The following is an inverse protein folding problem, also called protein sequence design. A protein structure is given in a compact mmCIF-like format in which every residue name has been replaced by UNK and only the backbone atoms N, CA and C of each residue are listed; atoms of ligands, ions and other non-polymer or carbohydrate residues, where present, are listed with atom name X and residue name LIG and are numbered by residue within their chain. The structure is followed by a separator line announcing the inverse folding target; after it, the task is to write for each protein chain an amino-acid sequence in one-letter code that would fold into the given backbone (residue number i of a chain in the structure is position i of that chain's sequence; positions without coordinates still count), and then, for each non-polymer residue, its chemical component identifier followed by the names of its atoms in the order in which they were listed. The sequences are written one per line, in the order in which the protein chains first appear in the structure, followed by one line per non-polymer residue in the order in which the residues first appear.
data_IF_380104727275
#
_entry.id   IF_380104727275
#
_cell.length_a   1.000
_cell.length_b   1.000
_cell.length_c   1.000
_cell.angle_alpha   90.00
_cell.angle_beta   90.00
_cell.angle_gamma   90.00
#
_symmetry.space_group_name_H-M   'P 1'
#
loop_
_entity.id
_entity.type
_entity.pdbx_description
1 polymer ?
#
# COMPACT_ATOMS: atom_id res chain seq x y z
N UNK A 1 -2.46 -43.44 -10.45
CA UNK A 1 -1.94 -44.51 -10.26
C UNK A 1 -1.54 -43.64 -8.50
N UNK A 2 -1.96 -44.09 -7.25
CA UNK A 2 -1.62 -43.45 -6.25
C UNK A 2 -2.25 -42.41 -5.67
N UNK A 3 -3.35 -42.40 -5.20
CA UNK A 3 -3.89 -41.70 -4.01
C UNK A 3 -3.56 -41.69 -2.85
N UNK A 4 -3.22 -40.47 -1.91
CA UNK A 4 -2.51 -40.70 -0.61
C UNK A 4 -3.92 -39.81 0.22
N UNK A 5 -4.56 -40.54 1.09
CA UNK A 5 -5.28 -40.71 1.95
C UNK A 5 -4.80 -40.26 3.28
N UNK A 6 -5.15 -38.53 3.23
CA UNK A 6 -5.02 -37.85 4.91
C UNK A 6 -6.35 -38.68 6.16
N UNK A 7 -5.68 -39.04 6.99
CA UNK A 7 -5.88 -39.18 8.06
C UNK A 7 -6.89 -37.95 8.46
N UNK A 8 -8.23 -38.27 8.52
CA UNK A 8 -8.95 -37.67 9.61
C UNK A 8 -9.49 -38.31 11.19
N UNK A 9 -8.87 -37.57 12.45
CA UNK A 9 -8.82 -38.20 13.36
C UNK A 9 -9.98 -37.20 13.98
N UNK A 10 -11.12 -38.37 13.69
CA UNK A 10 -12.76 -37.77 14.50
C UNK A 10 -12.46 -38.37 16.13
N UNK A 11 -12.23 -36.93 16.83
CA UNK A 11 -12.83 -37.52 18.22
C UNK A 11 -13.93 -37.98 18.60
N UNK A 12 -14.55 -38.92 18.87
CA UNK A 12 -16.35 -38.99 19.14
C UNK A 12 -16.23 -38.97 20.08
N UNK A 13 -16.95 -37.83 21.14
CA UNK A 13 -17.47 -38.33 22.65
C UNK A 13 -18.44 -38.74 22.74
N UNK A 14 -18.70 -39.64 23.49
CA UNK A 14 -19.85 -40.47 23.76
C UNK A 14 -20.51 -39.80 25.03
N UNK A 15 -21.45 -39.59 24.75
CA UNK A 15 -22.56 -38.54 25.49
C UNK A 15 -23.49 -39.83 25.84
N UNK A 16 -23.39 -40.66 27.23
CA UNK A 16 -24.58 -41.35 27.40
C UNK A 16 -24.67 -40.61 29.33
N UNK A 17 -25.15 -39.84 29.67
CA UNK A 17 -25.50 -39.71 31.23
C UNK A 17 -27.20 -39.33 31.10
N UNK A 18 -27.80 -39.54 32.20
CA UNK A 18 -29.31 -39.20 32.62
C UNK A 18 -29.03 -37.63 32.78
N UNK A 19 -29.93 -36.98 32.53
CA UNK A 19 -30.28 -35.90 32.75
C UNK A 19 -30.21 -35.88 34.21
N UNK A 20 -29.25 -35.48 35.22
CA UNK A 20 -29.19 -34.65 36.59
C UNK A 20 -29.50 -33.17 36.49
N UNK A 21 -30.49 -32.78 36.55
CA UNK A 21 -30.78 -31.39 37.23
C UNK A 21 -29.47 -31.17 38.16
N UNK A 22 -28.84 -30.62 37.39
CA UNK A 22 -27.35 -30.06 38.25
C UNK A 22 -28.22 -28.67 39.19
N UNK A 23 -28.46 -28.42 40.25
CA UNK A 23 -28.82 -27.18 40.74
C UNK A 23 -27.09 -26.84 40.98
N UNK A 24 -27.25 -25.63 40.18
CA UNK A 24 -26.02 -24.65 40.31
C UNK A 24 -25.97 -24.38 41.61
N UNK A 25 -24.90 -24.35 42.53
CA UNK A 25 -24.82 -23.90 43.63
C UNK A 25 -24.10 -22.29 43.83
N UNK A 26 -24.81 -21.40 43.81
CA UNK A 26 -24.38 -19.90 44.02
C UNK A 26 -24.17 -19.83 44.95
N UNK A 27 -23.18 -19.14 45.07
CA UNK A 27 -22.58 -18.40 46.35
C UNK A 27 -22.66 -16.53 45.68
N UNK A 28 -22.15 -15.86 46.63
CA UNK A 28 -21.77 -14.45 46.53
C UNK A 28 -20.59 -14.30 46.13
N UNK A 29 -19.88 -13.68 44.70
CA UNK A 29 -18.52 -13.51 44.09
C UNK A 29 -17.67 -12.69 45.58
N UNK A 30 -16.53 -13.34 45.52
CA UNK A 30 -15.54 -12.82 46.52
C UNK A 30 -15.16 -11.50 45.44
N UNK A 31 -14.14 -10.45 45.96
CA UNK A 31 -13.02 -9.63 45.19
C UNK A 31 -12.54 -10.44 44.52
N UNK A 32 -12.75 -10.23 43.03
CA UNK A 32 -12.30 -10.62 41.87
C UNK A 32 -10.49 -9.48 41.09
N UNK A 33 -9.46 -10.24 41.39
CA UNK A 33 -8.33 -9.70 40.77
C UNK A 33 -7.44 -10.45 39.42
N UNK A 34 -6.90 -9.77 38.40
CA UNK A 34 -6.33 -9.96 37.58
C UNK A 34 -4.51 -9.91 37.49
N UNK A 35 -3.89 -11.12 37.35
CA UNK A 35 -2.65 -10.70 37.33
C UNK A 35 -2.94 -10.90 35.89
N UNK A 36 -0.98 -10.61 35.72
CA UNK A 36 0.17 -11.31 34.37
C UNK A 36 -0.75 -10.22 32.70
N UNK A 37 -1.81 -9.70 33.13
CA UNK A 37 -1.68 -8.42 32.33
C UNK A 37 -1.91 -7.06 32.38
N UNK A 38 -0.44 -6.39 32.69
CA UNK A 38 -0.53 -5.15 33.17
C UNK A 38 -1.00 -4.17 32.17
N UNK A 39 -1.24 -4.30 31.02
CA UNK A 39 -1.40 -3.21 30.20
C UNK A 39 -2.66 -3.02 30.57
N UNK A 40 -3.63 -3.39 30.87
CA UNK A 40 -4.77 -3.69 30.79
C UNK A 40 -5.45 -2.98 32.70
N UNK A 41 -6.05 -2.52 32.84
CA UNK A 41 -7.19 -1.84 33.70
C UNK A 41 -8.09 -2.69 34.55
N UNK A 42 -7.39 -3.27 36.07
CA UNK A 42 -8.65 -4.45 36.65
C UNK A 42 -10.47 -3.84 36.41
N UNK A 43 -10.54 -2.68 36.45
CA UNK A 43 -11.61 -2.34 35.68
C UNK A 43 -12.41 -2.90 33.90
N UNK A 44 -11.52 -2.37 33.38
CA UNK A 44 -11.58 -2.90 32.40
C UNK A 44 -11.60 -4.34 32.04
N UNK A 45 -11.16 -5.17 32.67
CA UNK A 45 -10.66 -6.64 32.38
C UNK A 45 -12.37 -7.13 33.36
N UNK A 46 -12.68 -6.36 34.11
CA UNK A 46 -13.82 -6.77 35.19
C UNK A 46 -15.08 -6.57 34.24
N UNK A 47 -15.13 -5.64 33.52
CA UNK A 47 -16.23 -5.02 32.95
C UNK A 47 -16.45 -6.00 31.48
N UNK A 48 -15.25 -6.66 30.70
CA UNK A 48 -15.06 -7.68 29.51
C UNK A 48 -15.52 -9.02 30.08
N UNK A 49 -14.86 -9.41 31.16
CA UNK A 49 -15.12 -10.74 32.32
C UNK A 49 -17.11 -10.79 32.18
N UNK A 50 -17.55 -9.08 32.63
CA UNK A 50 -19.29 -9.52 32.78
C UNK A 50 -19.12 -10.10 34.46
N UNK A 51 -18.10 -10.62 35.22
CA UNK A 51 -18.38 -10.40 36.98
C UNK A 51 -18.68 -9.27 37.70
N UNK A 52 -19.15 -9.39 38.76
CA UNK A 52 -19.90 -8.13 39.50
C UNK A 52 -19.57 -8.55 41.05
N UNK A 53 -18.28 -8.49 41.18
CA UNK A 53 -18.12 -8.85 43.17
C UNK A 53 -19.24 -8.34 43.78
N UNK A 54 -18.91 -9.35 44.59
CA UNK A 54 -20.53 -9.05 45.70
C UNK A 54 -21.95 -9.38 45.10
N UNK A 55 -22.06 -9.47 43.91
CA UNK A 55 -23.09 -10.41 43.40
C UNK A 55 -23.31 -11.71 43.59
N UNK A 56 -24.21 -12.64 43.70
CA UNK A 56 -24.67 -13.73 43.52
C UNK A 56 -24.40 -14.30 42.16
N UNK A 57 -23.16 -15.38 41.66
CA UNK A 57 -22.76 -15.92 40.75
C UNK A 57 -22.63 -17.64 41.03
N UNK A 58 -22.12 -18.26 39.82
CA UNK A 58 -21.75 -19.63 39.74
C UNK A 58 -20.67 -19.66 39.24
N UNK A 59 -20.41 -21.49 39.32
CA UNK A 59 -19.13 -21.92 38.95
C UNK A 59 -19.24 -21.52 37.13
N UNK A 60 -20.27 -21.92 36.89
CA UNK A 60 -20.62 -21.65 35.43
C UNK A 60 -20.39 -20.07 34.83
N UNK A 61 -20.57 -18.68 35.92
CA UNK A 61 -20.18 -17.64 35.40
C UNK A 61 -18.67 -17.42 35.36
N UNK A 62 -18.30 -18.24 36.48
CA UNK A 62 -16.88 -17.90 36.43
C UNK A 62 -15.79 -18.74 35.56
N UNK A 63 -16.56 -19.65 34.65
CA UNK A 63 -15.81 -20.05 33.48
C UNK A 63 -16.24 -19.77 32.44
N UNK A 64 -17.42 -19.18 32.44
CA UNK A 64 -17.78 -18.09 31.41
C UNK A 64 -16.95 -16.80 31.40
N UNK A 65 -16.51 -16.07 32.29
CA UNK A 65 -15.90 -14.99 32.49
C UNK A 65 -14.58 -14.91 31.32
N UNK A 66 -13.77 -16.56 32.62
CA UNK A 66 -12.62 -16.49 31.52
C UNK A 66 -12.86 -16.79 30.23
N UNK A 67 -13.75 -17.64 29.38
CA UNK A 67 -14.28 -17.82 28.68
C UNK A 67 -14.21 -16.22 27.35
N UNK A 68 -15.17 -15.31 28.03
CA UNK A 68 -15.22 -14.49 27.31
C UNK A 68 -13.72 -13.94 27.33
N UNK A 69 -13.04 -13.39 28.16
CA UNK A 69 -11.75 -13.13 28.23
C UNK A 69 -11.08 -13.39 27.10
N UNK A 70 -10.51 -15.20 26.69
CA UNK A 70 -10.48 -15.86 25.99
C UNK A 70 -10.70 -15.53 24.31
N UNK A 71 -12.27 -15.23 24.27
CA UNK A 71 -12.55 -14.85 23.27
C UNK A 71 -12.54 -13.81 22.62
N UNK A 72 -11.47 -12.76 23.38
CA UNK A 72 -11.02 -11.58 22.43
C UNK A 72 -10.06 -11.32 22.06
N UNK A 73 -9.25 -12.80 22.15
CA UNK A 73 -8.03 -13.22 21.32
C UNK A 73 -6.86 -12.78 21.72
N UNK A 74 -6.98 -11.98 22.75
CA UNK A 74 -5.59 -10.98 23.47
C UNK A 74 -5.30 -11.57 24.80
N UNK A 75 -5.25 -13.04 25.23
CA UNK A 75 -4.93 -14.07 25.54
C UNK A 75 -4.38 -15.26 25.21
N UNK A 76 -3.32 -15.79 25.36
CA UNK A 76 -2.74 -16.73 25.04
C UNK A 76 -3.34 -18.34 25.63
N UNK A 77 -3.29 -17.69 27.18
CA UNK A 77 -3.72 -19.10 28.24
C UNK A 77 -4.45 -18.01 29.36
N UNK A 78 -5.49 -18.80 29.97
CA UNK A 78 -6.17 -17.84 31.54
C UNK A 78 -6.40 -19.14 32.85
N UNK A 79 -6.13 -18.46 33.58
CA UNK A 79 -6.22 -19.87 34.72
C UNK A 79 -6.84 -19.15 36.29
N UNK A 80 -7.59 -19.59 36.36
CA UNK A 80 -8.29 -18.87 37.51
C UNK A 80 -8.56 -19.88 38.93
N UNK A 81 -8.19 -19.58 40.42
CA UNK A 81 -8.28 -20.24 41.83
C UNK A 81 -8.91 -19.37 42.54
N UNK A 82 -9.77 -19.53 43.19
CA UNK A 82 -10.21 -19.10 44.52
C UNK A 82 -9.10 -19.30 45.30
N UNK A 83 -9.20 -18.46 46.28
CA UNK A 83 -7.81 -18.49 48.09
C UNK A 83 -8.57 -17.65 48.72
N UNK A 84 -7.78 -17.54 49.91
CA UNK A 84 -8.32 -16.59 51.48
C UNK A 84 -8.40 -14.92 51.00
N UNK A 85 -8.33 -14.46 49.75
CA UNK A 85 -8.29 -13.17 49.51
C UNK A 85 -9.09 -12.99 48.60
N UNK A 86 -9.67 -13.52 47.67
CA UNK A 86 -10.64 -14.04 47.02
C UNK A 86 -10.90 -15.00 45.77
N UNK A 87 -10.76 -14.67 44.25
CA UNK A 87 -10.94 -15.23 43.20
C UNK A 87 -9.75 -14.53 42.05
N UNK A 88 -8.80 -14.89 41.80
CA UNK A 88 -7.73 -14.42 41.30
C UNK A 88 -7.56 -15.23 39.96
N UNK A 89 -7.60 -14.60 38.68
CA UNK A 89 -7.48 -14.81 37.26
C UNK A 89 -5.60 -14.69 37.05
N UNK A 90 -5.46 -15.62 36.32
CA UNK A 90 -3.80 -15.32 36.21
C UNK A 90 -4.45 -15.50 34.35
N UNK A 91 -3.61 -13.98 33.71
CA UNK A 91 -3.94 -14.03 32.47
C UNK A 91 -2.41 -13.76 31.68
N UNK A 92 -2.39 -14.84 31.05
CA UNK A 92 -0.90 -14.64 29.92
C UNK A 92 -1.18 -13.73 28.53
N UNK A 93 -0.76 -12.86 28.37
CA UNK A 93 -0.96 -11.92 27.05
C UNK A 93 -0.87 -12.91 25.83
N UNK A 94 -1.31 -12.47 24.97
CA UNK A 94 -1.27 -12.55 23.08
C UNK A 94 0.51 -12.57 22.59
N UNK A 95 1.33 -13.02 22.27
CA UNK A 95 2.56 -12.96 21.71
C UNK A 95 2.16 -11.48 21.04
N UNK A 96 3.12 -10.74 20.37
CA UNK A 96 3.34 -9.95 19.64
C UNK A 96 3.09 -10.09 18.31
N UNK A 97 3.35 -11.32 17.94
CA UNK A 97 3.10 -11.70 16.26
C UNK A 97 1.71 -12.21 15.95
N UNK A 98 1.11 -12.06 17.02
CA UNK A 98 -0.06 -12.31 16.72
C UNK A 98 -1.11 -11.25 16.93
N UNK A 99 -0.64 -9.74 17.27
CA UNK A 99 -0.97 -8.85 17.47
C UNK A 99 -0.62 -7.74 16.46
N UNK A 100 -1.70 -7.19 15.84
CA UNK A 100 -1.15 -6.29 14.34
C UNK A 100 -1.56 -5.18 14.85
N UNK A 101 -1.28 -3.50 14.31
CA UNK A 101 -1.75 -2.86 15.17
C UNK A 101 -2.81 -2.35 14.18
N UNK A 102 -4.25 -1.31 14.74
CA UNK A 102 -5.08 -1.34 14.00
C UNK A 102 -4.92 0.01 13.05
N UNK A 103 -5.26 -0.08 11.89
CA UNK A 103 -4.88 1.39 11.13
C UNK A 103 -6.04 2.01 10.75
N UNK A 104 -6.95 3.27 10.51
CA UNK A 104 -7.96 3.68 10.23
C UNK A 104 -7.91 4.42 9.06
N UNK A 105 -8.35 4.19 7.91
CA UNK A 105 -8.27 5.22 6.44
C UNK A 105 -9.33 6.07 6.09
N UNK A 106 -10.55 5.94 6.55
CA UNK A 106 -11.26 7.09 5.94
C UNK A 106 -12.33 7.49 6.76
N UNK A 107 -12.12 7.78 8.49
CA UNK A 107 -12.88 7.73 9.52
C UNK A 107 -12.67 9.61 9.59
N UNK A 108 -13.87 10.54 8.74
CA UNK A 108 -13.32 11.74 8.69
C UNK A 108 -13.64 12.23 9.77
N UNK A 109 -14.65 12.21 11.04
CA UNK A 109 -14.85 12.74 11.89
C UNK A 109 -13.84 13.10 12.91
N UNK A 110 -12.82 12.54 13.26
CA UNK A 110 -12.25 12.10 14.13
C UNK A 110 -10.82 12.48 14.04
N UNK A 111 -10.12 13.80 14.85
CA UNK A 111 -8.67 12.91 14.71
C UNK A 111 -8.27 11.46 15.12
N UNK A 112 -6.54 11.18 14.68
CA UNK A 112 -6.36 9.53 15.15
C UNK A 112 -6.57 9.73 16.45
N UNK A 113 -5.95 10.36 17.19
CA UNK A 113 -6.13 10.37 19.17
C UNK A 113 -7.74 10.25 19.25
N UNK A 114 -8.51 10.83 19.05
CA UNK A 114 -10.27 10.97 19.53
C UNK A 114 -10.63 9.75 18.80
N UNK A 115 -10.41 9.31 17.92
CA UNK A 115 -10.95 8.02 17.14
C UNK A 115 -10.14 6.92 18.14
N UNK A 116 -9.09 7.02 18.96
CA UNK A 116 -8.92 5.93 19.22
C UNK A 116 -9.42 5.54 20.76
N UNK A 117 -9.75 7.03 21.11
CA UNK A 117 -10.16 7.37 22.65
C UNK A 117 -11.66 7.22 22.61
N UNK A 118 -12.33 7.24 21.50
CA UNK A 118 -13.51 6.85 21.49
C UNK A 118 -13.38 5.49 21.45
N UNK A 119 -13.09 4.86 20.35
CA UNK A 119 -12.72 3.41 20.63
C UNK A 119 -12.30 2.76 21.92
N UNK A 120 -11.68 2.88 22.52
CA UNK A 120 -11.39 2.82 24.16
C UNK A 120 -12.38 2.55 25.34
N UNK A 121 -13.40 3.95 24.75
CA UNK A 121 -14.75 3.93 25.92
C UNK A 121 -15.55 3.13 25.42
N UNK A 122 -15.67 2.32 24.30
CA UNK A 122 -16.54 1.27 23.90
C UNK A 122 -15.98 -0.14 23.72
N UNK A 123 -14.98 0.04 23.47
CA UNK A 123 -14.03 -1.15 23.30
C UNK A 123 -12.70 -1.35 24.86
N UNK A 124 -12.78 -1.41 25.77
CA UNK A 124 -12.76 -1.18 27.07
C UNK A 124 -10.96 -2.11 27.26
N UNK A 125 -11.13 -3.39 26.77
CA UNK A 125 -9.63 -4.17 25.82
C UNK A 125 -8.82 -3.54 24.71
N UNK A 126 -9.52 -2.74 23.60
CA UNK A 126 -8.76 -1.70 22.52
C UNK A 126 -7.21 -0.91 23.31
N UNK A 127 -5.82 -1.43 23.16
CA UNK A 127 -5.23 -0.52 22.76
C UNK A 127 -4.09 -0.26 21.27
N UNK A 128 -4.89 0.20 20.93
CA UNK A 128 -4.17 -0.03 19.29
C UNK A 128 -4.09 -1.43 18.53
N UNK A 129 -3.84 -2.41 19.11
CA UNK A 129 -3.64 -3.70 18.32
C UNK A 129 -4.79 -4.92 18.40
N UNK A 130 -4.70 -5.34 17.43
CA UNK A 130 -5.75 -6.01 16.61
C UNK A 130 -5.50 -7.94 16.78
N UNK A 131 -6.03 -8.43 17.96
CA UNK A 131 -5.65 -10.11 17.43
C UNK A 131 -5.78 -10.97 16.34
N UNK A 132 -5.03 -11.22 15.40
CA UNK A 132 -5.49 -12.45 14.11
C UNK A 132 -5.97 -13.36 14.72
N UNK A 133 -6.96 -13.53 15.44
CA UNK A 133 -7.71 -14.62 15.87
C UNK A 133 -8.96 -13.77 17.33
N UNK A 134 -10.11 -14.39 17.40
CA UNK A 134 -11.07 -13.39 18.52
C UNK A 134 -11.71 -12.77 17.93
N UNK A 135 -12.84 -12.33 18.90
CA UNK A 135 -14.00 -11.29 18.44
C UNK A 135 -13.58 -9.96 18.83
N UNK A 136 -12.17 -9.80 19.05
CA UNK A 136 -12.02 -8.33 19.14
C UNK A 136 -12.19 -7.64 17.83
N UNK A 137 -11.64 -7.79 16.73
CA UNK A 137 -12.49 -7.44 15.34
C UNK A 137 -13.73 -7.02 15.20
N UNK A 138 -14.37 -7.86 15.78
CA UNK A 138 -16.07 -7.86 15.19
C UNK A 138 -16.52 -6.39 16.27
N UNK A 139 -15.50 -6.65 17.61
CA UNK A 139 -16.32 -6.03 18.33
C UNK A 139 -15.70 -4.37 18.20
N UNK A 140 -14.35 -4.24 17.39
CA UNK A 140 -14.22 -3.41 17.33
C UNK A 140 -15.03 -2.33 15.67
N UNK A 141 -15.26 -3.54 14.81
CA UNK A 141 -16.48 -3.02 14.23
C UNK A 141 -17.47 -2.75 14.26
N UNK A 142 -17.84 -3.17 15.00
CA UNK A 142 -19.64 -3.31 15.86
C UNK A 142 -19.36 -1.51 16.45
N UNK A 143 -18.48 -1.58 17.41
CA UNK A 143 -18.36 0.24 17.94
C UNK A 143 -18.07 0.94 16.79
N UNK A 144 -17.19 0.59 16.13
CA UNK A 144 -16.92 1.89 14.75
C UNK A 144 -18.08 2.39 13.71
N UNK A 145 -18.98 1.10 13.41
CA UNK A 145 -20.45 1.17 13.15
C UNK A 145 -21.21 1.86 14.18
N UNK A 146 -21.61 1.76 15.22
CA UNK A 146 -22.35 2.33 16.12
C UNK A 146 -21.69 4.27 16.03
N UNK A 147 -20.49 4.47 16.11
CA UNK A 147 -19.74 5.61 16.32
C UNK A 147 -20.40 6.08 14.92
N UNK A 148 -19.97 6.16 13.86
CA UNK A 148 -20.66 6.41 12.90
C UNK A 148 -21.89 6.59 12.67
N UNK A 149 -22.83 5.36 12.86
CA UNK A 149 -24.25 6.03 13.12
C UNK A 149 -24.79 7.33 14.17
N UNK A 150 -24.26 7.42 14.92
CA UNK A 150 -23.75 8.77 15.77
C UNK A 150 -23.80 10.25 14.81
N UNK A 151 -23.18 9.64 13.45
CA UNK A 151 -22.76 10.72 12.67
C UNK A 151 -24.17 11.22 12.13
N UNK A 152 -25.07 10.26 11.64
CA UNK A 152 -26.39 9.95 10.73
C UNK A 152 -25.88 9.35 9.96
N UNK A 153 -24.91 8.52 10.01
CA UNK A 153 -24.75 8.09 8.66
C UNK A 153 -24.85 6.18 8.58
N UNK A 154 -25.12 5.55 7.98
CA UNK A 154 -25.84 3.99 8.22
C UNK A 154 -24.26 3.54 7.24
N UNK A 155 -23.60 3.33 8.12
CA UNK A 155 -22.28 2.61 7.45
C UNK A 155 -21.96 0.94 7.35
N UNK A 156 -21.65 0.74 6.08
CA UNK A 156 -20.56 -0.80 6.07
C UNK A 156 -19.54 -0.85 6.63
N UNK A 157 -18.65 -1.42 7.50
CA UNK A 157 -17.48 -1.04 7.30
C UNK A 157 -16.60 -2.31 7.28
N UNK A 158 -15.09 -2.03 6.80
CA UNK A 158 -14.79 -3.83 6.40
C UNK A 158 -13.39 -3.70 7.23
N UNK A 159 -12.99 -4.49 7.46
CA UNK A 159 -11.46 -4.71 8.30
C UNK A 159 -10.50 -5.43 7.08
N UNK A 160 -9.04 -5.19 6.94
CA UNK A 160 -8.36 -5.61 5.84
C UNK A 160 -7.06 -5.56 6.34
N UNK A 161 -6.40 -6.62 6.10
CA UNK A 161 -5.25 -6.76 6.02
C UNK A 161 -4.30 -6.31 5.53
N UNK A 162 -3.45 -5.47 5.70
CA UNK A 162 -2.80 -4.08 5.14
C UNK A 162 -1.52 -5.01 5.13
N UNK A 163 -0.76 -5.13 3.95
CA UNK A 163 0.57 -5.42 3.60
C UNK A 163 1.20 -4.76 2.58
N UNK A 164 2.78 -4.85 2.42
CA UNK A 164 4.01 -4.13 1.40
C UNK A 164 3.70 -4.25 -0.04
N UNK A 165 3.20 -5.99 -0.03
CA UNK A 165 3.28 -6.54 -1.45
C UNK A 165 2.01 -6.93 -1.12
N UNK A 166 1.42 -8.06 -2.20
CA UNK A 166 0.46 -8.86 -2.30
C UNK A 166 1.09 -10.13 -1.69
N UNK A 167 0.62 -11.20 -1.32
CA UNK A 167 1.14 -11.86 -0.73
C UNK A 167 2.23 -11.98 0.81
N UNK A 168 2.47 -10.91 0.96
CA UNK A 168 3.37 -10.56 2.00
C UNK A 168 2.41 -10.84 3.67
N UNK A 169 3.27 -10.98 4.60
CA UNK A 169 2.79 -10.81 5.62
C UNK A 169 2.05 -9.61 6.18
N UNK A 170 0.67 -9.28 7.06
CA UNK A 170 0.16 -7.98 6.91
C UNK A 170 1.00 -7.19 8.10
N UNK A 171 1.18 -5.98 8.04
CA UNK A 171 1.43 -5.33 8.71
C UNK A 171 0.41 -4.40 9.70
N UNK A 172 -0.34 -4.67 9.48
CA UNK A 172 -1.69 -3.77 9.90
C UNK A 172 -3.03 -4.48 9.77
N UNK A 173 -4.50 -4.26 10.34
CA UNK A 173 -5.42 -4.26 10.10
C UNK A 173 -6.13 -2.79 10.03
N UNK A 174 -6.56 -2.63 9.27
CA UNK A 174 -6.75 -1.28 8.44
C UNK A 174 -8.76 -1.79 8.31
N UNK A 175 -8.85 -0.47 9.17
CA UNK A 175 -10.91 -0.34 9.41
C UNK A 175 -10.96 0.64 8.02
N UNK A 176 -11.77 0.26 7.50
CA UNK A 176 -12.38 1.87 5.99
C UNK A 176 -14.23 1.55 5.95
N UNK A 177 -14.52 2.72 5.82
CA UNK A 177 -15.95 3.01 5.54
C UNK A 177 -16.03 2.28 4.19
N UNK A 178 -16.84 1.45 3.79
CA UNK A 178 -17.01 0.54 2.21
C UNK A 178 -17.92 1.04 1.66
N UNK A 179 -19.05 1.66 2.91
CA UNK A 179 -20.27 2.19 2.23
C UNK A 179 -21.06 2.97 3.24
N UNK A 180 -21.51 4.13 3.20
CA UNK A 180 -21.24 4.44 1.39
C UNK A 180 -20.42 5.39 1.65
N UNK A 181 -19.93 5.27 0.09
CA UNK A 181 -17.99 6.11 -0.03
C UNK A 181 -17.80 7.28 0.59
N UNK A 182 -16.68 7.32 0.94
CA UNK A 182 -16.03 8.51 1.45
C UNK A 182 -15.26 9.08 0.35
N UNK A 183 -15.15 10.61 -0.12
CA UNK A 183 -14.47 10.79 -1.51
C UNK A 183 -14.61 12.32 -1.10
N UNK A 184 -13.41 12.65 -1.83
CA UNK A 184 -12.85 13.84 -2.29
C UNK A 184 -14.21 14.82 -2.57
N UNK A 185 -14.64 15.76 -2.41
CA UNK A 185 -15.70 16.65 -3.09
C UNK A 185 -15.46 17.69 -4.37
N UNK A 186 -14.46 18.62 -2.93
CA UNK A 186 -14.04 19.25 -4.13
C UNK A 186 -12.33 19.75 -3.83
N UNK A 187 -11.48 20.20 -4.79
CA UNK A 187 -9.99 20.45 -4.26
C UNK A 187 -10.50 21.85 -4.74
N UNK A 188 -9.90 22.86 -3.82
CA UNK A 188 -10.12 24.37 -3.77
C UNK A 188 -8.28 24.57 -3.64
N UNK A 189 -7.84 25.21 -4.69
CA UNK A 189 -6.17 25.96 -4.23
C UNK A 189 -6.47 27.29 -4.30
N UNK A 190 -5.87 27.88 -2.89
CA UNK A 190 -5.82 29.15 -2.58
C UNK A 190 -4.39 29.70 -2.79
N UNK A 191 -4.29 30.82 -3.89
CA UNK A 191 -2.67 31.70 -3.92
C UNK A 191 -2.53 30.97 -5.61
N UNK A 192 -3.19 30.37 -6.03
CA UNK A 192 -2.84 29.55 -7.52
C UNK A 192 -3.22 30.74 -8.49
N UNK A 193 -2.17 31.07 -9.23
CA UNK A 193 -1.93 32.19 -10.12
C UNK A 193 -2.93 31.75 -11.39
N UNK A 194 -3.22 32.65 -12.21
CA UNK A 194 -3.62 32.55 -13.68
C UNK A 194 -3.52 31.81 -14.13
N UNK A 195 -2.06 32.05 -14.41
CA UNK A 195 -1.35 31.17 -15.78
C UNK A 195 -1.25 29.68 -15.28
N UNK A 196 -1.22 29.52 -14.36
CA UNK A 196 -1.41 27.97 -13.95
C UNK A 196 -2.76 27.39 -14.10
N UNK A 197 -3.89 27.63 -14.35
CA UNK A 197 -4.98 27.40 -13.81
C UNK A 197 -5.44 26.02 -14.77
N UNK A 198 -4.92 26.46 -15.97
CA UNK A 198 -5.22 25.47 -17.14
C UNK A 198 -4.66 23.39 -16.86
N UNK A 199 -3.24 24.08 -16.25
CA UNK A 199 -2.89 22.83 -15.81
C UNK A 199 -3.61 22.09 -14.30
N UNK A 200 -4.02 22.93 -13.80
CA UNK A 200 -4.28 22.54 -12.23
C UNK A 200 -5.77 22.05 -12.34
N UNK A 201 -6.84 22.56 -13.06
CA UNK A 201 -7.71 22.51 -13.17
C UNK A 201 -8.09 20.63 -13.57
N UNK A 202 -7.04 20.45 -14.66
CA UNK A 202 -6.94 19.12 -14.96
C UNK A 202 -6.49 17.87 -13.16
N UNK A 203 -5.86 18.68 -12.36
CA UNK A 203 -5.15 17.98 -11.14
C UNK A 203 -6.65 17.72 -10.62
N UNK A 204 -7.31 19.40 -10.24
CA UNK A 204 -8.67 19.34 -9.66
C UNK A 204 -9.43 18.47 -10.24
N UNK A 205 -10.06 18.17 -10.97
CA UNK A 205 -10.53 17.10 -12.19
C UNK A 205 -10.19 15.84 -11.60
N UNK A 206 -9.13 14.97 -11.98
CA UNK A 206 -8.25 13.89 -11.20
C UNK A 206 -8.48 13.74 -9.95
N UNK A 207 -8.42 14.38 -9.37
CA UNK A 207 -8.67 14.10 -7.54
C UNK A 207 -10.27 14.26 -7.42
N UNK A 208 -10.91 15.02 -7.90
CA UNK A 208 -12.58 14.73 -7.84
C UNK A 208 -13.39 14.00 -7.61
N UNK A 209 -13.95 13.30 -6.56
CA UNK A 209 -14.45 12.18 -6.92
C UNK A 209 -14.00 10.74 -6.58
N UNK A 210 -12.31 11.12 -5.92
CA UNK A 210 -12.15 10.01 -5.47
C UNK A 210 -12.08 9.57 -4.27
N UNK A 211 -11.81 7.88 -4.37
CA UNK A 211 -12.41 7.89 -2.25
C UNK A 211 -11.23 8.66 -1.82
N UNK A 212 -11.26 8.82 -0.84
CA UNK A 212 -10.58 9.44 0.37
C UNK A 212 -10.04 8.63 1.69
N UNK A 213 -8.36 8.72 1.79
CA UNK A 213 -7.88 7.79 2.37
C UNK A 213 -6.90 9.33 3.36
N UNK A 214 -7.08 9.06 4.26
CA UNK A 214 -5.99 9.67 5.38
C UNK A 214 -4.38 9.32 4.72
N UNK A 215 -4.18 8.42 4.70
CA UNK A 215 -2.41 8.01 4.48
C UNK A 215 -2.17 8.47 2.81
N UNK A 216 -3.24 8.34 2.56
CA UNK A 216 -2.79 8.58 0.79
C UNK A 216 -3.01 9.90 -0.21
N UNK A 217 -3.94 10.37 0.56
CA UNK A 217 -4.37 11.29 -0.42
C UNK A 217 -4.67 12.48 -0.32
N UNK A 218 -3.60 12.90 0.70
CA UNK A 218 -2.47 14.15 0.63
C UNK A 218 -1.74 14.30 -0.02
N UNK A 219 -0.78 12.84 0.14
CA UNK A 219 0.23 12.65 -0.65
C UNK A 219 0.23 13.10 -2.23
N UNK A 220 -0.91 12.28 -2.58
CA UNK A 220 -1.31 11.74 -4.32
C UNK A 220 -1.67 13.60 -4.64
N UNK A 221 -2.55 14.36 -3.97
CA UNK A 221 -2.53 15.87 -3.91
C UNK A 221 -1.67 16.24 -4.03
N UNK A 222 -0.41 16.42 -3.22
CA UNK A 222 0.71 16.95 -3.00
C UNK A 222 1.70 16.71 -4.78
N UNK A 223 1.63 15.50 -4.59
CA UNK A 223 2.55 14.90 -5.78
C UNK A 223 2.16 15.81 -7.09
N UNK A 224 0.82 15.42 -7.54
CA UNK A 224 0.05 15.51 -8.40
C UNK A 224 0.15 17.32 -8.71
N UNK A 225 0.15 18.24 -7.70
CA UNK A 225 0.14 19.59 -7.77
C UNK A 225 1.57 19.82 -8.16
N UNK A 226 2.64 19.36 -7.40
CA UNK A 226 4.21 19.68 -7.49
C UNK A 226 4.24 19.25 -8.59
N UNK A 227 4.17 18.28 -9.76
CA UNK A 227 4.23 17.13 -10.44
C UNK A 227 4.14 18.25 -11.76
N UNK A 228 2.34 18.89 -11.97
CA UNK A 228 2.03 20.10 -12.60
C UNK A 228 2.92 21.49 -12.65
N UNK A 229 3.45 22.16 -11.84
CA UNK A 229 3.82 22.71 -11.41
C UNK A 229 5.68 23.13 -11.37
N UNK A 230 6.38 21.89 -11.39
CA UNK A 230 7.23 21.79 -12.02
C UNK A 230 7.35 21.59 -13.18
N UNK A 231 6.80 21.23 -14.01
CA UNK A 231 6.72 20.73 -15.77
C UNK A 231 6.62 22.34 -16.15
N UNK A 232 6.29 23.48 -15.76
CA UNK A 232 6.04 24.74 -16.10
C UNK A 232 6.72 25.83 -15.34
N UNK A 233 8.12 24.84 -15.04
CA UNK A 233 9.06 25.73 -14.51
C UNK A 233 9.06 26.57 -12.83
N UNK A 234 7.77 26.05 -12.25
CA UNK A 234 8.20 26.63 -10.81
C UNK A 234 8.33 25.16 -9.87
N UNK A 235 9.95 25.46 -9.47
CA UNK A 235 10.39 24.63 -9.21
C UNK A 235 10.66 24.86 -7.70
N UNK A 236 10.55 25.64 -6.68
CA UNK A 236 10.38 26.07 -5.76
C UNK A 236 8.80 26.22 -4.90
N UNK A 237 8.00 25.29 -5.81
CA UNK A 237 6.92 25.59 -5.62
C UNK A 237 6.40 24.60 -4.41
N UNK A 238 5.58 25.04 -3.43
CA UNK A 238 5.08 24.18 -2.10
C UNK A 238 3.82 24.15 -1.64
N UNK A 239 3.20 22.96 -1.46
CA UNK A 239 2.25 22.96 -0.83
C UNK A 239 2.23 23.05 0.73
N UNK A 240 1.87 24.56 0.76
CA UNK A 240 1.82 25.44 3.00
C UNK A 240 1.50 24.31 3.60
N UNK A 241 -0.32 24.36 3.27
CA UNK A 241 -0.91 23.66 4.26
C UNK A 241 -2.35 22.98 3.17
N UNK A 242 -2.55 21.64 3.47
CA UNK A 242 -3.65 20.96 2.97
C UNK A 242 -4.69 20.71 4.01
N UNK A 243 -5.82 21.19 3.95
CA UNK A 243 -7.05 20.96 4.97
C UNK A 243 -8.08 20.40 4.75
N UNK A 244 -8.78 19.68 5.32
CA UNK A 244 -10.23 19.33 5.18
C UNK A 244 -11.46 19.87 6.11
N UNK A 245 -12.25 19.85 5.55
CA UNK A 245 -13.70 20.99 5.79
C UNK A 245 -14.16 19.45 6.33
N UNK A 246 -15.44 19.88 7.65
CA UNK A 246 -15.99 19.00 7.86
C UNK A 246 -16.49 17.82 6.86
N UNK A 247 -17.02 17.24 7.09
CA UNK A 247 -17.13 16.30 6.40
C UNK A 247 -18.86 16.34 5.80
N UNK A 248 -19.42 16.04 4.65
CA UNK A 248 -20.62 16.41 4.56
C UNK A 248 -21.85 15.12 4.08
N UNK A 249 -22.32 14.58 4.68
CA UNK A 249 -23.61 13.29 4.50
C UNK A 249 -24.35 14.02 3.41
N UNK A 250 -23.97 13.38 1.75
CA UNK A 250 -25.26 13.20 1.15
C UNK A 250 -25.49 11.78 0.95
N UNK A 251 -26.88 11.96 -0.06
CA UNK A 251 -27.29 10.63 -0.54
C UNK A 251 -26.11 9.90 -1.74
N UNK A 252 -25.57 10.12 -1.71
CA UNK A 252 -24.44 9.41 -2.52
C UNK A 252 -23.75 9.09 -2.12
N UNK A 253 -22.81 9.17 -0.84
CA UNK A 253 -21.82 9.32 -0.30
C UNK A 253 -21.44 10.46 0.83
N UNK A 254 -20.69 10.18 1.46
CA UNK A 254 -19.89 10.94 2.49
C UNK A 254 -18.55 12.11 1.80
N UNK A 255 -19.11 13.24 1.62
CA UNK A 255 -18.39 14.17 0.68
C UNK A 255 -17.12 15.18 1.71
N UNK A 256 -15.69 15.17 1.34
CA UNK A 256 -14.90 15.88 1.73
C UNK A 256 -14.19 17.30 0.66
N UNK A 257 -14.49 18.45 1.23
CA UNK A 257 -13.72 19.13 0.87
C UNK A 257 -12.81 19.40 1.13
N UNK A 258 -11.64 19.98 0.25
CA UNK A 258 -10.15 19.93 0.49
C UNK A 258 -9.51 21.34 0.04
N UNK A 259 -9.21 22.10 1.16
CA UNK A 259 -8.53 23.14 0.57
C UNK A 259 -6.93 23.30 0.94
N UNK A 260 -5.80 23.55 -0.70
CA UNK A 260 -4.63 23.88 -0.46
C UNK A 260 -4.33 25.22 -0.43
N UNK A 261 -3.73 25.29 0.34
CA UNK A 261 -2.72 26.78 0.08
C UNK A 261 -1.61 26.59 -0.48
N UNK A 262 -1.21 27.20 -2.11
CA UNK A 262 0.13 27.24 -2.42
C UNK A 262 0.81 28.28 -2.07
N UNK A 263 2.47 28.14 -2.20
CA UNK A 263 3.58 28.91 -2.17
C UNK A 263 4.09 28.92 -3.95
N UNK A 264 3.61 28.93 -5.18
CA UNK A 264 4.28 28.85 -6.22
C UNK A 264 5.88 29.22 -6.80
N UNK A 265 6.33 30.34 -5.72
CA UNK A 265 7.51 30.65 -6.39
C UNK A 265 7.31 31.61 -7.80
N UNK A 266 8.60 31.68 -8.15
CA UNK A 266 9.38 32.18 -9.60
C UNK A 266 9.33 30.86 -10.62
N UNK A 267 9.02 31.20 -11.31
CA UNK A 267 9.50 29.87 -12.71
C UNK A 267 10.81 30.32 -13.42
N UNK A 268 11.32 28.86 -12.90
CA UNK A 268 13.01 29.30 -14.09
C UNK A 268 12.88 28.80 -15.54
N UNK A 269 14.21 29.30 -15.59
CA UNK A 269 14.17 29.11 -16.95
C UNK A 269 15.58 27.92 -16.70
N UNK A 270 15.75 27.31 -18.30
CA UNK A 270 16.83 26.08 -18.14
C UNK A 270 17.98 27.08 -18.47
N UNK A 271 18.91 27.32 -17.80
CA UNK A 271 20.34 27.93 -18.20
C UNK A 271 21.32 26.86 -18.86
N UNK A 272 21.35 25.65 -18.17
CA UNK A 272 22.26 25.10 -19.13
C UNK A 272 21.63 23.45 -18.42
N UNK A 273 22.22 22.44 -19.68
CA UNK A 273 22.11 21.35 -19.53
C UNK A 273 23.18 20.23 -20.28
N UNK A 274 24.08 19.70 -19.34
CA UNK A 274 25.36 19.88 -19.61
C UNK A 274 25.60 17.79 -19.92
N UNK A 275 25.72 17.17 -21.00
CA UNK A 275 26.35 16.05 -20.81
C UNK A 275 27.53 15.83 -20.81
N UNK A 276 28.16 15.58 -20.34
CA UNK A 276 30.53 15.63 -20.80
C UNK A 276 30.78 14.52 -21.68
N UNK A 277 29.66 13.65 -22.32
CA UNK A 277 29.65 12.27 -23.33
C UNK A 277 30.28 11.39 -22.56
N UNK A 278 30.32 10.24 -23.30
CA UNK A 278 30.85 8.30 -22.69
C UNK A 278 31.34 8.17 -24.14
N UNK A 279 31.54 6.82 -24.11
CA UNK A 279 31.97 5.99 -25.51
C UNK A 279 30.67 5.19 -25.72
N UNK A 280 29.45 5.65 -25.10
CA UNK A 280 28.42 5.09 -25.20
C UNK A 280 27.49 6.19 -26.16
N UNK A 281 27.27 6.99 -25.73
CA UNK A 281 26.63 7.92 -26.14
C UNK A 281 27.25 9.74 -26.03
N UNK A 282 27.62 10.26 -27.31
CA UNK A 282 28.41 11.70 -27.32
C UNK A 282 27.98 12.63 -26.89
N UNK A 283 28.29 14.05 -26.56
CA UNK A 283 27.83 15.07 -26.29
C UNK A 283 26.71 15.84 -27.55
N UNK A 284 27.46 15.66 -28.53
CA UNK A 284 26.69 15.74 -30.17
C UNK A 284 25.61 14.95 -30.01
N UNK A 285 25.42 13.47 -30.13
CA UNK A 285 23.94 13.39 -30.60
C UNK A 285 23.02 13.04 -29.35
N UNK A 286 23.68 13.59 -27.80
CA UNK A 286 22.59 13.49 -26.88
C UNK A 286 21.93 15.40 -27.50
N UNK A 287 22.85 16.62 -27.99
CA UNK A 287 22.08 17.34 -27.42
C UNK A 287 21.12 17.58 -29.46
N UNK A 288 20.98 16.60 -30.07
CA UNK A 288 20.77 16.30 -31.20
C UNK A 288 19.53 16.04 -30.90
N UNK A 289 19.34 15.21 -30.00
CA UNK A 289 18.11 13.95 -29.25
C UNK A 289 17.13 14.86 -28.05
N UNK A 290 17.92 15.59 -27.45
CA UNK A 290 17.45 16.39 -26.18
C UNK A 290 16.38 17.55 -26.40
N UNK A 291 15.13 17.75 -26.22
CA UNK A 291 13.94 18.48 -26.72
C UNK A 291 14.26 19.93 -25.39
N UNK A 292 14.70 19.27 -24.51
CA UNK A 292 15.01 20.56 -23.60
C UNK A 292 16.72 21.22 -24.31
N UNK A 293 16.42 22.60 -24.28
CA UNK A 293 17.80 23.36 -24.85
C UNK A 293 17.41 25.04 -23.58
N UNK A 294 18.77 25.30 -23.34
CA UNK A 294 18.85 26.37 -22.47
C UNK A 294 17.96 27.95 -23.22
N UNK A 295 17.18 28.30 -22.06
CA UNK A 295 16.44 29.32 -22.99
C UNK A 295 14.99 28.99 -22.34
N UNK A 296 14.69 27.45 -22.44
CA UNK A 296 13.51 27.18 -22.42
C UNK A 296 12.86 27.17 -20.92
N UNK A 297 11.24 27.27 -20.54
CA UNK A 297 11.21 26.87 -19.12
C UNK A 297 11.80 25.54 -18.95
N UNK A 298 11.68 25.73 -17.37
CA UNK A 298 12.34 24.32 -17.09
C UNK A 298 10.82 23.38 -16.63
N UNK A 299 11.68 21.69 -16.87
CA UNK A 299 10.45 20.91 -17.02
C UNK A 299 11.31 19.69 -16.55
N UNK A 300 10.27 19.21 -14.84
CA UNK A 300 10.95 17.84 -14.90
C UNK A 300 10.40 16.79 -15.49
N UNK A 301 8.93 16.57 -16.53
CA UNK A 301 9.22 15.67 -17.59
C UNK A 301 10.15 15.77 -18.62
N UNK A 302 10.19 17.34 -18.75
CA UNK A 302 11.29 17.94 -20.42
C UNK A 302 12.37 17.07 -19.99
N UNK A 303 12.81 17.16 -18.55
CA UNK A 303 14.33 16.64 -17.98
C UNK A 303 14.50 15.33 -17.70
N UNK A 304 13.08 14.66 -17.59
CA UNK A 304 12.95 12.93 -17.58
C UNK A 304 13.51 12.38 -19.04
N UNK A 305 12.69 12.98 -20.11
CA UNK A 305 12.63 12.22 -21.47
C UNK A 305 14.35 12.17 -21.63
N UNK A 306 15.12 13.85 -21.73
CA UNK A 306 16.47 13.77 -21.80
C UNK A 306 17.14 13.31 -21.29
N UNK A 307 17.25 12.65 -19.90
CA UNK A 307 17.68 11.32 -19.11
C UNK A 307 17.35 10.32 -19.33
N UNK A 308 16.63 10.47 -20.50
CA UNK A 308 15.96 8.24 -21.01
C UNK A 308 16.61 8.44 -22.28
N UNK A 309 17.38 9.58 -22.93
CA UNK A 309 18.21 9.28 -24.00
C UNK A 309 19.35 8.64 -23.06
N UNK A 310 19.74 8.93 -22.57
CA UNK A 310 21.09 8.36 -21.95
C UNK A 310 21.22 7.04 -21.66
N UNK A 311 20.24 6.92 -20.65
CA UNK A 311 19.57 5.81 -19.76
C UNK A 311 19.31 4.83 -20.98
N UNK A 312 18.45 4.88 -21.94
CA UNK A 312 18.28 4.16 -22.99
C UNK A 312 19.95 3.41 -23.99
N UNK A 313 20.38 4.35 -24.36
CA UNK A 313 21.89 4.31 -24.92
C UNK A 313 22.39 2.78 -24.00
N UNK A 314 22.77 3.34 -22.41
CA UNK A 314 23.33 2.28 -21.69
C UNK A 314 22.30 0.87 -21.79
N UNK A 315 21.27 1.09 -21.27
CA UNK A 315 20.67 -0.15 -21.48
C UNK A 315 20.58 -0.93 -22.90
N UNK A 316 20.52 -0.49 -23.82
CA UNK A 316 21.54 -1.14 -25.27
C UNK A 316 22.21 -1.47 -25.25
N UNK A 317 23.58 -1.28 -24.40
CA UNK A 317 24.73 -1.59 -24.26
C UNK A 317 24.85 -3.02 -23.35
N UNK A 318 23.67 -3.50 -22.22
CA UNK A 318 23.59 -4.28 -21.27
C UNK A 318 23.96 -3.77 -19.88
N UNK A 319 23.92 -2.13 -19.76
CA UNK A 319 23.81 -1.35 -18.46
C UNK A 319 22.59 -1.46 -17.84
N UNK A 320 21.68 -2.36 -17.21
CA UNK A 320 20.33 -2.23 -16.80
C UNK A 320 20.40 -1.59 -15.14
N UNK A 321 21.36 -1.85 -14.83
CA UNK A 321 21.43 -0.85 -13.82
C UNK A 321 22.07 0.59 -13.94
N UNK A 322 21.92 1.20 -14.82
CA UNK A 322 22.62 2.44 -14.71
C UNK A 322 21.98 3.27 -14.67
N UNK A 323 22.26 4.05 -13.55
CA UNK A 323 21.54 5.40 -12.60
C UNK A 323 21.98 6.49 -13.32
N UNK A 324 21.05 7.32 -14.23
CA UNK A 324 22.05 8.48 -14.63
C UNK A 324 21.14 9.67 -13.67
N UNK A 325 21.82 10.36 -13.43
CA UNK A 325 21.66 11.63 -12.57
C UNK A 325 21.93 13.05 -12.95
N UNK A 326 21.11 14.06 -12.79
CA UNK A 326 21.04 15.45 -12.42
C UNK A 326 20.66 16.06 -11.96
N UNK A 327 21.85 16.06 -10.89
CA UNK A 327 21.31 17.39 -9.77
C UNK A 327 20.77 18.76 -10.36
N UNK A 328 20.28 19.48 -10.11
CA UNK A 328 19.86 20.75 -10.19
C UNK A 328 20.78 21.91 -8.84
N UNK A 329 21.37 22.84 -10.00
CA UNK A 329 21.82 23.90 -9.51
C UNK A 329 21.21 25.22 -9.49
N UNK A 330 20.64 25.59 -8.77
CA UNK A 330 19.64 26.79 -8.87
C UNK A 330 19.96 28.13 -9.06
N UNK A 331 20.22 29.02 -9.48
CA UNK A 331 20.61 30.71 -9.49
C UNK A 331 19.29 31.10 -8.86
N UNK A 332 18.64 31.30 -7.76
CA UNK A 332 16.98 31.98 -7.09
C UNK A 332 17.46 33.03 -7.75
N UNK A 333 18.51 34.27 -7.77
CA UNK A 333 18.10 35.62 -8.12
C UNK A 333 18.09 35.59 -9.76
N UNK A 334 18.70 34.92 -10.60
CA UNK A 334 18.19 35.16 -11.60
C UNK A 334 16.84 34.06 -12.49
N UNK A 335 16.69 33.27 -11.09
CA UNK A 335 15.30 32.50 -11.92
C UNK A 335 16.08 31.41 -13.17
N UNK A 336 17.44 30.81 -12.80
CA UNK A 336 17.63 29.83 -13.80
C UNK A 336 18.20 28.38 -12.77
N UNK A 337 17.97 27.72 -13.85
CA UNK A 337 18.49 26.42 -13.10
C UNK A 337 19.59 25.58 -13.99
N UNK A 338 20.36 24.70 -13.59
CA UNK A 338 21.62 24.22 -14.47
C UNK A 338 21.86 22.89 -13.94
N UNK A 339 21.81 21.71 -14.94
CA UNK A 339 22.27 20.78 -14.47
C UNK A 339 22.97 19.88 -15.00
N UNK A 340 23.93 19.34 -14.65
CA UNK A 340 25.06 18.25 -14.78
C UNK A 340 24.85 16.48 -14.93
N UNK A 341 24.99 16.35 -16.00
CA UNK A 341 24.55 14.93 -16.12
C UNK A 341 25.33 13.98 -15.72
N UNK A 342 25.48 13.21 -15.28
CA UNK A 342 26.38 11.72 -14.47
C UNK A 342 26.13 10.70 -14.92
N UNK A 343 26.54 9.53 -14.83
CA UNK A 343 26.04 8.25 -14.83
C UNK A 343 27.06 7.50 -14.57
N UNK A 344 26.44 6.35 -13.73
CA UNK A 344 26.96 5.16 -13.07
C UNK A 344 26.79 3.98 -13.74
N UNK A 345 27.46 3.45 -14.77
CA UNK A 345 26.24 2.55 -15.68
C UNK A 345 26.46 1.42 -14.53
N UNK A 346 27.12 1.01 -13.72
CA UNK A 346 26.54 -0.37 -12.74
C UNK A 346 27.57 -1.81 -13.64
N UNK A 347 27.51 -2.83 -13.57
CA UNK A 347 27.76 -3.92 -14.01
C UNK A 347 27.15 -4.02 -15.57
N UNK A 348 27.62 -4.50 -16.50
CA UNK A 348 27.28 -5.04 -17.66
C UNK A 348 26.78 -6.64 -18.08
N UNK A 349 25.56 -6.81 -18.43
CA UNK A 349 24.57 -7.88 -18.22
C UNK A 349 24.79 -8.42 -19.96
N UNK A 350 24.87 -10.05 -19.55
CA UNK A 350 24.90 -10.55 -21.14
C UNK A 350 23.93 -11.86 -21.33
N UNK A 351 23.16 -11.86 -22.03
CA UNK A 351 22.24 -13.26 -22.32
C UNK A 351 22.71 -13.97 -22.04
N UNK A 352 21.80 -14.93 -21.23
CA UNK A 352 22.14 -16.16 -21.16
C UNK A 352 21.61 -17.85 -21.82
N UNK A 353 20.67 -17.31 -21.56
CA UNK A 353 18.93 -17.63 -22.12
C UNK A 353 18.19 -16.96 -22.73
N UNK A 354 17.43 -17.33 -23.83
CA UNK A 354 16.54 -16.87 -24.82
C UNK A 354 15.76 -18.14 -25.07
N UNK A 355 14.29 -17.94 -24.46
CA UNK A 355 13.05 -19.14 -24.79
C UNK A 355 11.72 -18.47 -25.36
N UNK A 356 11.25 -18.35 -26.42
CA UNK A 356 9.98 -18.45 -26.59
C UNK A 356 8.66 -19.41 -26.50
N UNK A 357 7.89 -19.32 -25.60
CA UNK A 357 6.98 -20.25 -25.31
C UNK A 357 5.27 -19.55 -25.62
N UNK A 358 4.86 -21.23 -25.96
CA UNK A 358 3.12 -20.68 -26.63
C UNK A 358 3.21 -20.43 -28.49
N UNK A 359 4.17 -20.55 -28.46
CA UNK A 359 4.07 -21.26 -30.60
C UNK A 359 3.88 -22.40 -30.52
N UNK A 360 3.66 -22.55 -31.99
CA UNK A 360 4.16 -23.75 -32.63
C UNK A 360 5.16 -23.62 -33.33
N UNK A 361 5.58 -25.30 -33.74
CA UNK A 361 6.72 -25.48 -34.25
C UNK A 361 7.06 -24.47 -35.55
N UNK A 362 6.26 -23.93 -36.30
CA UNK A 362 6.65 -23.69 -37.34
C UNK A 362 6.60 -21.64 -37.49
N UNK A 363 5.68 -21.17 -36.03
CA UNK A 363 5.86 -20.10 -35.64
C UNK A 363 7.32 -19.74 -34.64
N UNK A 364 7.76 -20.82 -33.96
CA UNK A 364 9.16 -21.00 -33.24
C UNK A 364 10.05 -21.13 -34.39
N UNK A 365 10.00 -21.56 -35.48
CA UNK A 365 11.08 -21.05 -36.84
C UNK A 365 11.57 -19.57 -37.08
N UNK A 366 9.93 -19.07 -37.33
CA UNK A 366 9.69 -17.62 -38.03
C UNK A 366 10.52 -17.34 -36.43
N UNK A 367 10.19 -17.03 -35.06
CA UNK A 367 10.72 -16.35 -34.21
C UNK A 367 12.05 -16.51 -34.39
N UNK A 368 12.75 -17.47 -34.38
CA UNK A 368 14.26 -17.47 -33.87
C UNK A 368 15.09 -17.09 -35.39
N UNK A 369 14.71 -17.63 -36.40
CA UNK A 369 14.78 -16.59 -37.90
C UNK A 369 14.69 -15.03 -37.72
N UNK A 370 14.09 -14.49 -37.10
CA UNK A 370 14.34 -13.07 -36.87
C UNK A 370 14.78 -12.75 -35.33
N UNK A 371 14.90 -13.45 -34.60
CA UNK A 371 15.40 -12.76 -33.15
C UNK A 371 17.20 -12.74 -34.06
N UNK A 372 17.55 -11.82 -32.88
CA UNK A 372 18.86 -11.66 -32.71
C UNK A 372 19.96 -11.38 -31.75
N UNK A 373 19.57 -11.62 -30.54
CA UNK A 373 19.88 -11.14 -29.46
C UNK A 373 20.77 -13.14 -28.76
N UNK A 374 21.88 -13.65 -29.13
CA UNK A 374 22.12 -14.79 -28.91
C UNK A 374 22.96 -14.89 -27.46
N UNK A 375 22.84 -16.08 -26.75
CA UNK A 375 23.51 -16.48 -25.74
C UNK A 375 24.91 -15.86 -25.62
N UNK A 376 25.71 -14.88 -25.03
CA UNK A 376 26.50 -14.53 -25.35
C UNK A 376 26.73 -12.70 -25.12
N UNK A 377 25.65 -12.49 -25.91
CA UNK A 377 25.55 -10.75 -26.41
C UNK A 377 25.07 -9.95 -25.36
N UNK A 378 25.14 -8.57 -25.49
CA UNK A 378 24.70 -8.07 -24.73
C UNK A 378 23.53 -7.80 -24.43
N UNK A 379 22.78 -7.64 -23.13
CA UNK A 379 21.59 -7.57 -22.76
C UNK A 379 20.89 -6.36 -23.09
N UNK A 380 20.24 -5.74 -24.45
CA UNK A 380 19.70 -4.47 -24.99
C UNK A 380 17.98 -5.34 -24.26
N UNK A 381 17.86 -4.12 -23.41
CA UNK A 381 16.37 -4.50 -23.01
C UNK A 381 15.92 -3.40 -23.77
N UNK A 382 16.05 -2.48 -24.80
CA UNK A 382 15.09 -1.71 -25.69
C UNK A 382 14.71 -2.86 -26.86
N UNK A 383 15.70 -3.84 -27.29
CA UNK A 383 15.61 -4.40 -28.50
C UNK A 383 14.39 -5.16 -28.28
N UNK A 384 13.81 -5.78 -26.73
CA UNK A 384 13.06 -6.68 -27.07
C UNK A 384 11.60 -6.20 -27.16
N UNK A 385 11.44 -4.46 -26.67
CA UNK A 385 10.18 -3.71 -27.12
C UNK A 385 10.42 -3.66 -28.44
N UNK A 386 11.29 -3.52 -28.94
CA UNK A 386 11.37 -3.18 -30.47
C UNK A 386 10.71 -4.34 -31.56
N UNK A 387 11.62 -5.51 -31.32
CA UNK A 387 11.42 -6.31 -31.79
C UNK A 387 9.93 -6.94 -31.57
N UNK A 388 9.23 -6.75 -30.51
CA UNK A 388 7.52 -7.45 -31.00
C UNK A 388 6.44 -6.29 -31.10
N UNK A 389 7.25 -5.34 -31.34
CA UNK A 389 6.69 -3.86 -31.80
C UNK A 389 6.64 -3.47 -33.42
N UNK A 390 7.68 -3.98 -33.79
CA UNK A 390 8.03 -3.48 -35.22
C UNK A 390 8.33 -4.44 -36.47
N UNK A 391 8.34 -5.85 -36.16
CA UNK A 391 8.87 -6.79 -36.69
C UNK A 391 7.98 -7.65 -37.55
N UNK A 392 8.31 -7.30 -38.51
CA UNK A 392 6.90 -7.52 -40.22
C UNK A 392 7.25 -9.18 -40.17
N UNK A 393 8.07 -9.76 -39.31
CA UNK A 393 8.57 -11.46 -39.85
C UNK A 393 7.76 -12.13 -38.71
N UNK A 394 7.01 -11.45 -38.19
CA UNK A 394 5.98 -12.07 -37.07
C UNK A 394 4.88 -12.64 -37.42
N UNK A 395 4.53 -12.20 -39.03
CA UNK A 395 2.82 -11.83 -39.25
C UNK A 395 2.45 -13.32 -39.16
N UNK A 396 3.32 -14.10 -38.81
CA UNK A 396 2.14 -15.66 -38.52
C UNK A 396 1.96 -15.63 -37.18
N UNK A 397 2.29 -14.39 -36.12
CA UNK A 397 1.94 -14.39 -34.72
C UNK A 397 0.54 -13.03 -34.97
N UNK A 398 0.51 -12.68 -36.09
CA UNK A 398 -0.89 -11.66 -35.73
C UNK A 398 -2.27 -12.32 -34.90
N UNK A 399 -2.62 -11.59 -33.76
CA UNK A 399 -3.48 -11.89 -33.15
C UNK A 399 -3.33 -12.54 -31.76
N UNK A 400 -1.87 -12.72 -31.57
CA UNK A 400 -1.35 -13.00 -30.69
C UNK A 400 -0.78 -11.81 -29.91
N UNK A 401 -0.95 -12.08 -28.45
CA UNK A 401 -0.10 -11.04 -27.15
C UNK A 401 1.05 -11.58 -26.58
N UNK A 402 2.05 -10.70 -26.61
CA UNK A 402 3.09 -11.40 -26.06
C UNK A 402 3.42 -10.70 -24.85
N UNK A 403 4.15 -11.45 -23.56
CA UNK A 403 4.89 -10.80 -22.10
C UNK A 403 6.14 -11.56 -22.05
N UNK A 404 6.82 -10.71 -21.16
CA UNK A 404 8.32 -11.35 -20.99
C UNK A 404 8.53 -11.24 -19.62
N UNK A 405 9.83 -11.91 -19.44
CA UNK A 405 10.66 -11.96 -18.05
C UNK A 405 11.81 -12.00 -18.71
N UNK A 406 12.41 -11.12 -17.84
CA UNK A 406 13.78 -11.10 -17.70
C UNK A 406 14.38 -11.39 -16.47
N UNK A 407 15.10 -12.28 -16.33
CA UNK A 407 15.87 -12.74 -15.01
C UNK A 407 17.39 -12.57 -14.96
N UNK A 408 17.81 -11.38 -14.30
CA UNK A 408 19.03 -10.94 -14.41
C UNK A 408 19.46 -11.29 -12.73
N UNK A 409 20.92 -12.24 -12.96
CA UNK A 409 21.41 -13.04 -11.70
C UNK A 409 22.34 -11.97 -11.19
N UNK A 410 22.36 -10.98 -10.26
CA UNK A 410 23.16 -10.08 -9.76
C UNK A 410 24.49 -10.29 -9.13
N UNK A 411 25.21 -11.48 -9.07
CA UNK A 411 26.32 -12.25 -9.35
C UNK A 411 27.27 -12.53 -10.32
N UNK A 412 26.41 -12.77 -11.11
CA UNK A 412 26.73 -13.33 -12.71
C UNK A 412 26.67 -12.65 -13.92
N UNK A 413 25.84 -11.37 -13.54
CA UNK A 413 25.07 -10.53 -14.41
C UNK A 413 25.33 -11.22 -15.78
N UNK A 414 24.40 -12.37 -15.67
CA UNK A 414 23.53 -13.25 -16.87
C UNK A 414 22.23 -13.20 -16.65
N UNK A 415 21.26 -12.55 -17.58
CA UNK A 415 19.99 -12.57 -18.04
C UNK A 415 19.37 -13.77 -18.64
N UNK A 416 18.65 -14.69 -18.23
CA UNK A 416 17.76 -15.98 -19.10
C UNK A 416 15.90 -14.73 -19.30
N UNK A 417 16.16 -14.85 -20.35
CA UNK A 417 14.79 -13.90 -21.18
C UNK A 417 13.48 -14.97 -21.42
N UNK A 418 12.54 -14.77 -21.06
CA UNK A 418 11.28 -15.81 -21.58
C UNK A 418 10.36 -14.93 -22.16
N UNK A 419 10.11 -15.42 -22.82
CA UNK A 419 8.99 -14.13 -23.71
C UNK A 419 7.78 -15.82 -24.38
N UNK A 420 6.40 -15.37 -23.86
CA UNK A 420 5.27 -16.29 -23.51
C UNK A 420 4.51 -15.37 -24.56
N UNK A 421 3.72 -15.97 -25.54
CA UNK A 421 3.26 -15.47 -26.60
C UNK A 421 1.51 -16.39 -25.74
N UNK A 422 0.82 -15.82 -26.33
CA UNK A 422 -0.83 -16.31 -26.01
C UNK A 422 -1.74 -15.96 -26.97
N UNK A 423 -2.45 -16.53 -27.71
CA UNK A 423 -3.63 -16.23 -28.49
C UNK A 423 -4.66 -15.57 -27.63
N UNK A 424 -5.04 -14.60 -28.56
CA UNK A 424 -6.10 -13.47 -28.27
C UNK A 424 -5.36 -11.98 -27.65
N UNK A 425 -5.28 -11.14 -28.26
CA UNK A 425 -4.48 -9.74 -27.61
C UNK A 425 -4.12 -9.17 -29.01
N UNK A 426 -3.79 -7.80 -28.80
CA UNK A 426 -2.89 -7.16 -29.21
C UNK A 426 -0.91 -7.19 -29.08
N UNK A 427 -0.10 -7.80 -30.24
CA UNK A 427 1.30 -7.53 -29.73
C UNK A 427 1.46 -5.99 -28.92
N UNK A 428 1.29 -5.82 -27.93
CA UNK A 428 2.00 -4.13 -27.35
C UNK A 428 3.23 -4.15 -26.36
#
# INVERSE_FOLDING_TARGET
MRSTTLRLTLLALCLSVPTLHLSAQSFTLPPVTFTGAPTFSQADLLKVSGLHPGATATQADVQAAAQHLSDTGLFSDIRFESNATGLVYDLKPMPPENLLPASFTNFVWWSPAELTAALKARVPLYTGLVPTAGNLQDTIYSALKAMVAEKGVTANIVAIAVSSQPGATPSSIGFAIDSPQVRVHTLTLVHASPAMRPKLDTVIKDQTNQPFDTNTTHTSITTALTSAYHNQGYLDMAVLKLTEAPPQVTPSGIDLDLTATLSEGQPYQLFQLTWPGSDIISTADFNKQTKMKPGDMASEAALRQSLSIIAGAYFAKGFQDAKVKAPATFDHLSHHVSYTITVDPGPQYHIHSVKALGLSDEQQKQFDSAWHMNPGDFYDATYLTEFLHKNSALQSLAGYSATYKATSDPDTHLVDLTITFAKGGVLN
#
